data_IF_277740044656
#
_entry.id   IF_277740044656
#
_cell.length_a   1.000
_cell.length_b   1.000
_cell.length_c   1.000
_cell.angle_alpha   90.00
_cell.angle_beta   90.00
_cell.angle_gamma   90.00
#
_symmetry.space_group_name_H-M   'P 1'
#
loop_
_entity.id
_entity.type
_entity.pdbx_description
1 polymer ?
#
# COMPACT_ATOMS: atom_id res chain seq x y z
N UNK A 1 -5.06 11.63 0.78
CA UNK A 1 -3.85 10.89 0.96
C UNK A 1 -3.69 9.99 -0.33
N UNK A 2 -5.01 8.87 -1.06
CA UNK A 2 -5.01 8.25 -2.04
C UNK A 2 -4.58 9.18 -3.22
N UNK A 3 -5.10 10.66 -3.34
CA UNK A 3 -4.22 11.04 -4.74
C UNK A 3 -3.00 11.75 -4.37
N UNK A 4 -2.29 11.96 -3.30
CA UNK A 4 -0.73 12.21 -3.09
C UNK A 4 -0.01 11.16 -3.45
N UNK A 5 -1.02 9.89 -3.68
CA UNK A 5 0.11 8.59 -4.00
C UNK A 5 -0.01 8.12 -4.96
N UNK A 6 -1.10 8.40 -6.00
CA UNK A 6 -0.93 9.03 -7.26
C UNK A 6 -0.22 9.13 -8.04
N UNK A 7 0.74 10.37 -7.21
CA UNK A 7 1.35 11.25 -8.11
C UNK A 7 2.47 10.83 -7.44
N UNK A 8 2.99 9.89 -6.72
CA UNK A 8 4.05 9.82 -5.83
C UNK A 8 5.29 10.90 -5.18
N UNK A 9 4.00 11.87 -4.40
CA UNK A 9 4.69 12.56 -3.99
C UNK A 9 4.35 12.30 -2.09
N UNK A 10 5.54 12.76 -0.98
CA UNK A 10 5.22 12.52 0.03
C UNK A 10 3.95 13.31 0.65
N UNK A 11 3.56 12.70 1.39
CA UNK A 11 1.92 13.04 2.47
C UNK A 11 2.69 14.59 2.53
N UNK A 12 1.46 15.25 3.29
CA UNK A 12 1.88 16.27 3.38
C UNK A 12 2.64 16.79 4.42
N UNK A 13 2.33 15.77 5.48
CA UNK A 13 3.56 15.79 6.94
C UNK A 13 5.08 14.93 6.61
N UNK A 14 5.56 14.69 5.80
CA UNK A 14 6.97 14.40 5.25
C UNK A 14 6.81 12.55 5.81
N UNK A 15 6.06 12.59 6.39
CA UNK A 15 6.40 11.00 7.33
C UNK A 15 6.32 9.40 6.14
N UNK A 16 6.10 9.82 5.25
CA UNK A 16 5.67 8.93 4.14
C UNK A 16 6.57 8.65 2.98
N UNK A 17 7.53 8.18 2.73
CA UNK A 17 8.01 8.41 1.29
C UNK A 17 8.36 7.34 0.68
N UNK A 18 9.34 7.29 -0.62
CA UNK A 18 9.12 6.43 -1.40
C UNK A 18 8.10 5.95 -2.02
N UNK A 19 7.31 6.23 -2.67
CA UNK A 19 5.73 5.83 -2.89
C UNK A 19 6.31 5.24 -4.22
N UNK A 20 5.91 3.73 -3.90
CA UNK A 20 5.36 3.17 -5.22
C UNK A 20 4.07 2.81 -5.31
N UNK A 21 3.66 2.28 -7.02
CA UNK A 21 2.51 1.52 -7.42
C UNK A 21 3.38 0.44 -7.77
N UNK A 22 2.40 -0.65 -7.81
CA UNK A 22 2.79 -2.31 -8.57
C UNK A 22 1.42 -2.96 -9.04
N UNK A 23 1.47 -3.38 -10.10
CA UNK A 23 0.36 -3.96 -10.62
C UNK A 23 0.76 -5.18 -10.11
N UNK A 24 -0.26 -6.06 -9.85
CA UNK A 24 -0.14 -7.70 -8.86
C UNK A 24 -1.62 -7.87 -9.01
N UNK A 25 -1.61 -8.72 -10.32
CA UNK A 25 -2.93 -9.64 -10.48
C UNK A 25 -4.24 -8.61 -10.99
N UNK A 26 -4.46 -7.30 -11.71
CA UNK A 26 -4.98 -7.02 -12.30
C UNK A 26 -4.68 -5.47 -11.13
N UNK A 27 -4.50 -5.73 -10.13
CA UNK A 27 -4.80 -4.73 -8.84
C UNK A 27 -3.66 -3.62 -8.59
N UNK A 28 -4.05 -2.34 -8.30
CA UNK A 28 -2.86 -1.20 -8.13
C UNK A 28 -3.18 -1.55 -6.99
N UNK A 29 -1.83 -1.98 -6.33
CA UNK A 29 -1.28 -1.93 -4.63
C UNK A 29 -0.22 -0.91 -4.87
N UNK A 30 -0.07 -0.52 -3.92
CA UNK A 30 0.82 1.16 -3.52
C UNK A 30 1.53 0.32 -2.57
N UNK A 31 2.41 0.82 -1.75
CA UNK A 31 3.70 1.02 -0.94
C UNK A 31 4.26 2.61 -0.63
N UNK A 32 4.56 2.39 0.59
CA UNK A 32 5.25 3.70 1.19
C UNK A 32 6.08 3.35 2.26
N UNK A 33 7.16 3.80 2.19
CA UNK A 33 8.37 4.08 3.84
C UNK A 33 7.84 4.92 4.19
N UNK A 34 7.76 4.37 5.77
CA UNK A 34 6.87 5.58 6.96
C UNK A 34 7.80 4.62 7.92
N UNK A 35 7.53 5.41 9.39
CA UNK A 35 7.35 4.85 10.91
C UNK A 35 8.52 3.55 10.71
N UNK A 36 9.66 3.76 10.20
CA UNK A 36 10.74 2.83 10.19
C UNK A 36 10.22 0.93 9.45
N UNK A 37 8.83 1.47 8.65
CA UNK A 37 8.33 0.23 7.99
C UNK A 37 7.70 0.12 6.68
N UNK A 38 7.42 -0.65 5.95
CA UNK A 38 6.86 -0.36 4.85
C UNK A 38 5.34 -1.01 4.75
N UNK A 39 4.53 0.19 4.37
CA UNK A 39 3.41 0.21 4.29
C UNK A 39 2.41 -0.07 3.22
N UNK A 40 1.89 -0.80 2.70
CA UNK A 40 1.62 -1.73 1.93
C UNK A 40 -0.42 -1.69 2.10
N UNK A 41 -0.84 -0.97 0.67
CA UNK A 41 -2.27 -0.31 0.70
C UNK A 41 -2.80 -1.05 -0.61
N UNK A 42 -4.27 -0.75 -0.36
CA UNK A 42 -5.25 -1.03 -1.99
C UNK A 42 -5.97 -0.50 -1.27
N UNK A 43 -7.56 0.11 -2.59
CA UNK A 43 -8.52 0.33 -2.16
C UNK A 43 -9.18 0.06 -3.09
N UNK A 44 -10.66 -0.13 -2.66
CA UNK A 44 -11.68 -0.54 -3.69
C UNK A 44 -12.60 -0.06 -3.19
N UNK A 45 -13.55 0.74 -3.97
CA UNK A 45 -14.37 1.89 -3.76
C UNK A 45 -13.87 2.37 -2.32
N UNK A 46 -15.24 2.34 -1.51
CA UNK A 46 -14.83 2.51 0.16
C UNK A 46 -13.98 1.63 0.81
N UNK A 47 -14.05 0.42 0.58
CA UNK A 47 -12.78 -0.74 1.26
C UNK A 47 -11.05 -0.36 0.76
N UNK A 48 -10.78 -0.25 2.42
CA UNK A 48 -9.23 -0.01 2.04
C UNK A 48 -8.49 -1.21 3.08
N UNK A 49 -7.86 -1.51 1.70
CA UNK A 49 -6.46 -2.70 2.86
C UNK A 49 -5.55 -2.04 3.27
N UNK A 50 -5.07 -2.12 4.40
CA UNK A 50 -3.68 -1.24 4.73
C UNK A 50 -3.27 -2.57 5.87
N UNK A 51 -2.13 -2.55 5.20
CA UNK A 51 -0.93 -3.82 6.16
C UNK A 51 0.39 -2.93 6.03
N UNK A 52 1.02 -3.01 7.32
CA UNK A 52 2.33 -2.94 7.84
C UNK A 52 3.01 -3.84 9.01
N UNK A 53 3.54 -4.38 8.66
CA UNK A 53 4.48 -5.48 9.50
C UNK A 53 5.71 -6.10 9.11
N UNK A 54 6.15 -6.95 9.39
CA UNK A 54 7.78 -7.08 9.08
C UNK A 54 7.33 -7.91 7.45
N UNK A 55 8.33 -7.67 6.30
CA UNK A 55 8.00 -7.90 4.87
C UNK A 55 7.75 -9.01 4.71
N UNK A 56 8.24 -9.84 5.72
CA UNK A 56 8.12 -12.01 5.37
C UNK A 56 6.90 -12.13 5.85
N UNK A 57 5.79 -11.26 6.75
CA UNK A 57 4.45 -11.54 7.31
C UNK A 57 3.38 -10.49 6.25
N UNK A 58 3.96 -9.63 5.96
CA UNK A 58 3.06 -8.32 5.34
C UNK A 58 3.09 -8.94 3.78
N UNK A 59 3.88 -9.21 3.26
CA UNK A 59 3.78 -9.78 1.43
C UNK A 59 3.18 -11.05 1.93
N UNK A 60 3.00 -12.11 2.36
CA UNK A 60 1.76 -13.04 1.97
C UNK A 60 0.42 -12.90 2.36
N UNK A 61 0.62 -12.32 3.77
CA UNK A 61 -0.60 -11.80 4.53
C UNK A 61 -1.31 -10.76 2.94
N UNK A 62 -0.96 -10.10 2.31
CA UNK A 62 -1.37 -9.22 1.80
C UNK A 62 -1.89 -9.68 0.01
N UNK A 63 -0.98 -10.84 -0.61
CA UNK A 63 -0.79 -11.79 -1.54
C UNK A 63 -2.74 -12.29 -1.13
N UNK A 64 -2.89 -12.99 0.19
CA UNK A 64 -3.62 -13.80 0.16
C UNK A 64 -5.20 -12.70 0.77
N UNK A 65 -5.01 -11.71 0.85
CA UNK A 65 -6.15 -10.71 1.48
C UNK A 65 -6.76 -9.81 -0.07
N UNK A 66 -5.88 -10.14 -0.82
CA UNK A 66 -6.07 -9.57 -2.31
C UNK A 66 -6.79 -10.32 -3.12
N UNK A 67 -6.34 -11.86 -2.75
CA UNK A 67 -7.43 -12.84 -3.49
C UNK A 67 -8.57 -12.64 -2.97
N UNK A 68 -8.88 -12.54 -1.94
CA UNK A 68 -10.46 -12.36 -1.14
C UNK A 68 -11.13 -11.28 -1.47
N UNK A 69 -10.32 -9.99 -1.84
CA UNK A 69 -11.46 -8.86 -1.84
C UNK A 69 -11.41 -8.66 -3.61
N UNK A 70 -10.37 -9.51 -4.61
CA UNK A 70 -11.20 -9.52 -6.15
C UNK A 70 -12.63 -10.09 -5.69
#
# INVERSE_FOLDING_TARGET
MVQGIERGTPNAEGQFTHLKARQQDGLTVYSALGLGQVHYFYRSGPAIVWLAADPIVARPALDETLRRVR
#
